data_IF_099787576539
#
_entry.id   IF_099787576539
#
_cell.length_a   1.000
_cell.length_b   1.000
_cell.length_c   1.000
_cell.angle_alpha   90.00
_cell.angle_beta   90.00
_cell.angle_gamma   90.00
#
_symmetry.space_group_name_H-M   'P 1'
#
loop_
_entity.id
_entity.type
_entity.pdbx_description
1 polymer ?
#
# COMPACT_ATOMS: atom_id res chain seq x y z
N UNK A 1 -1.52 12.30 5.13
CA UNK A 1 -0.63 11.37 5.55
C UNK A 1 -1.25 10.17 6.40
N UNK A 2 -1.22 10.61 7.81
CA UNK A 2 -2.24 10.19 8.65
C UNK A 2 -3.48 9.32 8.39
N UNK A 3 -4.54 10.58 7.49
CA UNK A 3 -5.64 10.30 7.11
C UNK A 3 -5.88 9.64 5.81
N UNK A 4 -4.32 9.23 4.93
CA UNK A 4 -4.58 9.01 4.38
C UNK A 4 -4.68 7.09 4.58
N UNK A 5 -3.39 6.96 5.28
CA UNK A 5 -3.85 5.67 5.74
C UNK A 5 -4.73 5.08 6.44
N UNK A 6 -5.33 5.74 7.55
CA UNK A 6 -6.76 5.42 8.11
C UNK A 6 -8.01 5.44 7.06
N UNK A 7 -8.00 6.03 6.07
CA UNK A 7 -8.92 6.29 4.76
C UNK A 7 -8.78 4.78 4.14
N UNK A 8 -7.72 4.52 3.78
CA UNK A 8 -7.41 3.17 2.76
C UNK A 8 -7.23 2.14 3.90
N UNK A 9 -7.45 2.18 4.66
CA UNK A 9 -7.40 0.82 5.57
C UNK A 9 -9.04 0.56 5.90
N UNK A 10 -9.55 1.83 6.72
CA UNK A 10 -11.20 1.81 6.71
C UNK A 10 -11.78 1.16 5.41
N UNK A 11 -11.20 1.46 3.88
CA UNK A 11 -11.57 0.94 2.80
C UNK A 11 -11.54 -0.46 2.69
N UNK A 12 -10.00 -1.02 2.74
CA UNK A 12 -9.50 -2.10 3.06
C UNK A 12 -10.35 -3.21 4.35
N UNK A 13 -11.13 -2.50 4.98
CA UNK A 13 -11.41 -3.67 5.92
C UNK A 13 -13.30 -3.48 5.77
N UNK A 14 -13.84 -2.82 5.12
CA UNK A 14 -14.91 -2.31 5.15
C UNK A 14 -15.26 -3.53 3.87
N UNK A 15 -14.42 -3.28 2.76
CA UNK A 15 -14.52 -4.52 1.53
C UNK A 15 -14.55 -5.79 2.67
N UNK A 16 -13.44 -6.10 3.47
CA UNK A 16 -13.61 -7.79 3.92
C UNK A 16 -14.97 -7.79 4.59
N UNK A 17 -15.51 -6.94 5.41
CA UNK A 17 -16.80 -6.84 6.24
C UNK A 17 -17.89 -7.36 4.97
N UNK A 18 -18.10 -6.53 3.93
CA UNK A 18 -19.09 -6.69 2.80
C UNK A 18 -18.60 -7.79 2.52
N UNK A 19 -17.67 -8.54 1.95
CA UNK A 19 -17.41 -9.21 0.37
C UNK A 19 -17.02 -10.53 0.93
N UNK A 20 -16.17 -10.37 2.48
CA UNK A 20 -14.96 -11.78 3.32
C UNK A 20 -14.16 -12.04 2.47
N UNK A 21 -13.61 -10.90 1.68
CA UNK A 21 -12.29 -11.13 0.79
C UNK A 21 -11.44 -10.21 1.13
N UNK A 22 -9.94 -10.24 0.61
CA UNK A 22 -8.90 -9.28 1.04
C UNK A 22 -9.34 -8.20 -0.96
N UNK A 23 -9.68 -7.10 -0.51
CA UNK A 23 -9.43 -6.63 -2.08
C UNK A 23 -8.26 -6.64 -3.06
N UNK A 24 -8.01 -7.04 -4.26
CA UNK A 24 -6.86 -7.60 -4.98
C UNK A 24 -6.68 -8.41 -5.14
N UNK A 25 -7.25 -9.69 -3.89
CA UNK A 25 -7.36 -11.08 -3.85
C UNK A 25 -8.39 -11.63 -3.72
N UNK A 26 -9.40 -11.22 -4.37
CA UNK A 26 -10.75 -11.69 -4.22
C UNK A 26 -11.24 -12.72 -5.41
N UNK A 27 -11.71 -14.02 -5.01
CA UNK A 27 -11.74 -14.39 -6.51
C UNK A 27 -13.21 -14.53 -7.12
N UNK A 28 -13.70 -14.15 -6.19
CA UNK A 28 -15.27 -13.73 -7.02
C UNK A 28 -15.34 -12.07 -7.76
N UNK A 29 -14.56 -11.43 -7.41
CA UNK A 29 -14.72 -9.77 -8.51
C UNK A 29 -15.08 -10.03 -9.73
N UNK A 30 -14.75 -10.72 -10.57
CA UNK A 30 -15.31 -11.30 -12.11
C UNK A 30 -17.06 -11.56 -12.06
N UNK A 31 -17.16 -12.15 -11.11
CA UNK A 31 -18.72 -12.42 -10.62
C UNK A 31 -19.63 -11.40 -10.62
N UNK A 32 -19.01 -9.98 -9.80
CA UNK A 32 -19.53 -9.32 -9.41
C UNK A 32 -19.34 -8.00 -10.31
N UNK A 33 -18.07 -7.95 -10.97
CA UNK A 33 -18.16 -6.93 -11.55
C UNK A 33 -17.56 -7.06 -12.77
N UNK A 34 -18.43 -6.54 -14.11
CA UNK A 34 -17.22 -6.58 -15.47
C UNK A 34 -15.86 -6.14 -15.34
N UNK A 35 -15.42 -6.88 -14.83
CA UNK A 35 -13.29 -6.27 -14.90
C UNK A 35 -12.78 -6.07 -16.08
N UNK A 36 -12.28 -5.59 -16.87
CA UNK A 36 -11.81 -5.36 -18.05
C UNK A 36 -10.40 -6.15 -17.54
N UNK A 37 -10.25 -6.96 -17.83
CA UNK A 37 -8.84 -7.94 -17.77
C UNK A 37 -9.18 -8.50 -16.61
N UNK A 38 -9.68 -9.87 -16.52
CA UNK A 38 -9.59 -10.26 -15.34
C UNK A 38 -8.40 -10.65 -14.46
N UNK A 39 -8.12 -10.20 -13.08
CA UNK A 39 -7.10 -10.60 -12.57
C UNK A 39 -6.92 -12.25 -13.19
N UNK A 40 -6.19 -12.64 -14.05
CA UNK A 40 -5.79 -14.04 -14.12
C UNK A 40 -4.23 -13.84 -13.61
N UNK A 41 -4.19 -13.75 -12.37
CA UNK A 41 -3.38 -13.67 -11.43
C UNK A 41 -3.59 -14.93 -10.75
N UNK A 42 -2.91 -15.79 -10.89
CA UNK A 42 -3.18 -17.33 -10.68
C UNK A 42 -3.34 -17.65 -9.01
N UNK A 43 -3.12 -16.57 -8.30
CA UNK A 43 -3.20 -16.28 -7.11
C UNK A 43 -4.30 -15.99 -6.39
N UNK A 44 -4.97 -15.47 -6.73
CA UNK A 44 -6.24 -14.97 -6.06
C UNK A 44 -7.04 -16.09 -5.08
N UNK A 45 -7.57 -15.40 -4.39
CA UNK A 45 -8.40 -16.05 -2.80
C UNK A 45 -7.65 -16.92 -2.15
N UNK A 46 -6.06 -16.34 -2.01
CA UNK A 46 -5.01 -17.20 -1.40
C UNK A 46 -4.82 -16.73 -0.03
N UNK A 47 -5.26 -15.34 -0.04
CA UNK A 47 -5.11 -14.53 1.05
C UNK A 47 -3.70 -13.71 1.52
N UNK A 48 -2.83 -13.80 0.54
CA UNK A 48 -1.88 -12.48 0.34
C UNK A 48 -2.11 -12.17 -0.40
N UNK A 49 -1.57 -10.75 -0.80
CA UNK A 49 -1.63 -9.74 -1.69
C UNK A 49 -0.34 -9.64 -2.33
N UNK A 50 -0.38 -10.48 -3.58
CA UNK A 50 0.86 -10.77 -4.55
C UNK A 50 1.18 -9.42 -4.82
N UNK A 51 2.48 -9.06 -5.52
CA UNK A 51 3.02 -7.95 -5.89
C UNK A 51 3.64 -7.01 -5.28
N UNK A 52 4.67 -6.06 -5.64
CA UNK A 52 5.47 -5.01 -5.20
C UNK A 52 4.04 -3.78 -5.34
N UNK A 53 4.71 -3.10 -4.16
CA UNK A 53 3.48 -1.88 -3.75
C UNK A 53 3.31 -0.98 -4.55
N UNK A 54 3.95 -0.71 -6.20
CA UNK A 54 3.78 -0.03 -6.96
C UNK A 54 3.57 -0.75 -8.50
N UNK A 55 3.26 -2.34 -8.11
CA UNK A 55 2.82 -2.84 -9.39
C UNK A 55 1.26 -2.58 -9.61
N UNK A 56 0.95 -2.47 -10.97
CA UNK A 56 -0.73 -1.98 -11.41
C UNK A 56 -0.92 -3.16 -12.45
N UNK A 57 0.09 -4.35 -12.58
CA UNK A 57 -0.32 -5.94 -13.04
C UNK A 57 -1.20 -6.57 -12.29
N UNK A 58 -0.63 -6.50 -11.04
CA UNK A 58 -0.62 -8.26 -9.53
C UNK A 58 -1.93 -7.43 -9.33
N UNK A 59 -2.03 -8.15 -7.71
CA UNK A 59 -3.24 -8.02 -6.62
C UNK A 59 -3.05 -6.66 -6.30
N UNK A 60 -1.68 -6.15 -5.68
CA UNK A 60 -1.87 -5.03 -4.97
C UNK A 60 -2.31 -4.12 -6.18
N UNK A 61 -2.34 -3.79 -7.55
CA UNK A 61 -2.71 -2.97 -8.25
C UNK A 61 -4.23 -2.92 -8.48
N UNK A 62 -4.60 -4.68 -8.39
CA UNK A 62 -6.13 -4.94 -8.24
C UNK A 62 -6.59 -4.59 -6.92
N UNK A 63 -6.09 -4.29 -5.83
CA UNK A 63 -7.06 -3.81 -4.79
C UNK A 63 -6.89 -2.66 -4.95
N UNK A 64 -6.56 -1.65 -5.69
CA UNK A 64 -7.18 -0.14 -5.91
C UNK A 64 -8.84 -0.01 -6.75
N UNK A 65 -8.59 -1.12 -7.75
CA UNK A 65 -9.50 -1.51 -8.63
C UNK A 65 -11.05 -1.96 -7.54
N UNK A 66 -10.87 -3.17 -6.71
CA UNK A 66 -11.74 -3.50 -6.18
C UNK A 66 -12.67 -2.62 -5.20
N UNK A 67 -11.16 -1.99 -4.57
CA UNK A 67 -12.18 -0.94 -3.80
C UNK A 67 -12.95 0.38 -4.47
N UNK A 68 -12.67 0.67 -5.65
CA UNK A 68 -13.19 1.61 -6.74
C UNK A 68 -14.62 1.48 -7.34
N UNK A 69 -14.54 -0.26 -7.44
CA UNK A 69 -15.61 -1.15 -7.69
C UNK A 69 -16.51 -1.12 -6.96
N UNK A 70 -16.25 -1.73 -5.87
CA UNK A 70 -17.02 -1.35 -4.46
C UNK A 70 -17.57 -0.29 -3.80
N UNK A 71 -17.26 0.88 -4.33
CA UNK A 71 -17.52 2.83 -3.95
C UNK A 71 -17.04 2.91 -2.22
N UNK A 72 -15.65 2.16 -2.13
CA UNK A 72 -15.10 2.20 -0.76
C UNK A 72 -14.15 3.60 -0.97
N UNK A 73 -13.70 3.85 -2.03
CA UNK A 73 -12.71 4.77 -2.10
C UNK A 73 -13.39 5.43 -3.78
N UNK A 74 -13.14 6.70 -3.98
CA UNK A 74 -13.45 7.66 -4.78
C UNK A 74 -12.39 7.32 -5.99
N UNK A 75 -12.66 7.28 -7.46
CA UNK A 75 -11.96 7.60 -8.38
C UNK A 75 -12.15 6.32 -9.26
N UNK A 76 -12.93 6.33 -9.45
CA UNK A 76 -13.56 5.46 -10.87
C UNK A 76 -13.16 4.04 -11.26
N UNK A 77 -12.79 3.65 -11.92
CA UNK A 77 -12.14 2.11 -11.84
C UNK A 77 -10.72 1.86 -12.24
N UNK A 78 -10.00 0.54 -12.65
CA UNK A 78 -8.65 0.93 -12.61
C UNK A 78 -7.98 0.35 -11.66
N UNK A 79 -6.43 0.10 -12.17
CA UNK A 79 -5.87 0.02 -10.82
C UNK A 79 -4.66 0.98 -10.86
N UNK A 80 -4.94 2.02 -11.24
CA UNK A 80 -4.15 3.23 -10.96
C UNK A 80 -3.65 3.47 -9.36
N UNK A 81 -2.50 3.72 -9.09
CA UNK A 81 -2.38 3.89 -7.74
C UNK A 81 -2.65 5.43 -7.46
N UNK A 82 -3.54 6.10 -6.16
CA UNK A 82 -3.47 7.20 -5.11
C UNK A 82 -2.33 8.27 -5.78
N UNK A 83 -2.21 9.19 -5.53
CA UNK A 83 -1.24 10.24 -5.06
C UNK A 83 -1.58 10.77 -3.63
N UNK A 84 -0.82 10.81 -2.93
CA UNK A 84 -0.60 11.79 -1.70
C UNK A 84 -0.33 12.97 -1.83
N UNK A 85 -0.08 14.15 -0.56
CA UNK A 85 -0.31 15.40 -0.62
C UNK A 85 0.97 15.95 -1.13
N UNK A 86 1.62 15.47 -1.53
CA UNK A 86 3.35 15.30 -2.07
C UNK A 86 3.57 15.20 -3.26
N UNK A 87 2.70 14.62 -4.10
CA UNK A 87 2.43 13.66 -5.31
C UNK A 87 3.43 12.67 -5.09
N UNK A 88 3.55 11.92 -4.45
CA UNK A 88 4.11 10.84 -4.34
C UNK A 88 2.96 9.71 -4.63
N UNK A 89 3.14 8.83 -5.14
CA UNK A 89 2.42 7.09 -4.66
C UNK A 89 1.78 6.84 -3.86
N UNK A 90 0.91 6.47 -3.16
CA UNK A 90 -0.05 5.33 -2.31
C UNK A 90 0.05 4.23 -3.09
N UNK A 91 0.77 3.13 -2.38
CA UNK A 91 0.82 1.49 -2.46
C UNK A 91 0.67 0.65 -1.77
N UNK A 92 0.00 -0.46 -1.73
CA UNK A 92 -0.42 -1.63 -0.84
C UNK A 92 0.85 -2.72 -1.49
N UNK A 93 1.29 -2.94 -0.53
CA UNK A 93 2.03 -5.01 -0.48
C UNK A 93 1.60 -5.82 0.70
N UNK A 94 2.23 -7.01 0.66
CA UNK A 94 2.02 -8.50 2.21
C UNK A 94 3.03 -8.15 2.19
N UNK A 95 3.57 -8.35 3.66
CA UNK A 95 4.78 -8.25 4.53
C UNK A 95 6.11 -7.90 4.10
N UNK A 96 5.55 -6.06 2.89
CA UNK A 96 6.53 -5.87 2.81
C UNK A 96 7.81 -4.90 4.05
N UNK A 97 9.17 -4.58 4.03
CA UNK A 97 10.41 -4.23 5.15
C UNK A 97 9.96 -5.08 6.31
N UNK A 98 9.70 -6.30 5.95
CA UNK A 98 9.54 -7.23 7.20
C UNK A 98 8.42 -6.62 8.28
N UNK A 99 7.40 -6.68 8.26
CA UNK A 99 6.49 -5.86 8.49
C UNK A 99 5.04 -7.28 8.48
N UNK A 100 4.05 -7.11 8.76
CA UNK A 100 3.44 -8.65 8.96
C UNK A 100 1.72 -8.35 7.73
N UNK A 101 1.42 -8.87 7.01
CA UNK A 101 0.57 -8.56 6.57
C UNK A 101 0.18 -7.50 5.76
N UNK A 102 -0.45 -6.99 5.20
CA UNK A 102 -1.15 -5.70 4.26
C UNK A 102 -0.26 -4.63 4.97
N UNK A 103 0.72 -4.13 4.00
CA UNK A 103 0.86 -2.70 4.34
C UNK A 103 0.89 -1.57 3.47
N UNK A 104 0.63 -0.35 3.98
CA UNK A 104 0.67 0.56 2.88
C UNK A 104 2.14 1.63 2.94
N UNK A 105 2.45 1.56 1.70
CA UNK A 105 3.36 2.25 1.30
C UNK A 105 3.27 3.97 0.64
N UNK A 106 4.47 4.44 1.23
CA UNK A 106 3.82 6.35 0.32
C UNK A 106 5.53 6.39 -0.33
N UNK A 107 5.46 7.25 -1.69
CA UNK A 107 6.79 7.36 -1.82
C UNK A 107 7.13 8.87 -2.19
N UNK A 108 7.91 9.24 -2.88
CA UNK A 108 8.57 10.41 -2.67
C UNK A 108 8.48 11.13 -1.65
N UNK A 109 8.86 10.71 -0.30
CA UNK A 109 8.93 11.22 0.68
C UNK A 109 10.54 11.81 0.90
N UNK A 110 10.45 12.98 1.20
CA UNK A 110 12.13 13.37 1.47
C UNK A 110 12.14 13.49 2.88
N UNK A 111 13.98 12.91 3.20
CA UNK A 111 14.24 12.57 4.18
C UNK A 111 13.87 13.42 5.42
N UNK A 112 13.86 14.79 5.98
CA UNK A 112 13.42 15.25 6.81
C UNK A 112 11.73 15.86 6.63
N UNK A 113 10.87 15.11 5.74
CA UNK A 113 9.37 14.81 5.91
C UNK A 113 9.43 13.48 7.14
N UNK A 114 10.45 12.86 6.30
CA UNK A 114 10.08 11.14 6.80
C UNK A 114 10.00 11.16 8.07
N UNK A 115 11.49 11.60 8.21
CA UNK A 115 11.70 11.61 10.10
C UNK A 115 10.71 12.68 10.92
N UNK A 116 10.06 13.37 10.11
CA UNK A 116 9.45 14.08 11.17
C UNK A 116 7.80 13.37 11.38
N UNK A 117 7.30 12.67 10.09
CA UNK A 117 6.26 12.00 10.30
C UNK A 117 6.20 10.64 10.68
N UNK A 118 7.69 10.07 10.65
CA UNK A 118 8.17 8.85 11.82
C UNK A 118 7.88 9.22 13.07
N UNK A 119 8.48 10.37 13.37
CA UNK A 119 8.44 10.67 14.83
C UNK A 119 7.49 10.98 15.35
N UNK A 120 5.99 10.97 14.51
CA UNK A 120 4.38 11.78 14.91
C UNK A 120 3.73 10.36 15.04
N UNK A 121 4.76 9.24 14.56
CA UNK A 121 3.76 8.14 14.31
C UNK A 121 4.24 6.71 14.93
N UNK A 122 5.16 6.99 15.19
CA UNK A 122 6.20 5.85 15.82
C UNK A 122 7.22 6.39 16.87
N UNK A 123 8.52 6.02 15.98
CA UNK A 123 9.70 6.39 17.25
C UNK A 123 10.74 7.19 15.92
N UNK A 124 10.53 7.34 15.05
CA UNK A 124 11.75 8.94 14.04
C UNK A 124 12.46 7.50 13.71
N UNK A 125 12.59 6.40 13.67
CA UNK A 125 13.91 5.80 13.15
C UNK A 125 13.53 4.85 12.00
N UNK A 126 13.73 4.68 10.58
CA UNK A 126 13.45 3.91 9.58
C UNK A 126 13.91 2.60 9.89
N UNK A 127 14.06 1.90 10.61
CA UNK A 127 14.54 0.55 10.84
C UNK A 127 13.42 -0.83 11.67
N UNK A 128 12.77 0.74 12.52
CA UNK A 128 12.07 0.02 13.63
C UNK A 128 10.74 0.19 13.43
N UNK A 129 9.88 -0.63 14.53
CA UNK A 129 8.59 -0.54 14.28
C UNK A 129 7.68 -0.59 13.89
N UNK A 130 6.50 -0.05 13.86
CA UNK A 130 4.81 -0.21 13.01
C UNK A 130 5.12 1.14 11.45
N UNK A 131 6.09 1.75 11.78
CA UNK A 131 6.30 2.30 10.20
C UNK A 131 8.17 2.47 9.71
N UNK A 132 8.30 1.80 8.86
CA UNK A 132 9.33 1.60 8.23
C UNK A 132 9.53 2.11 7.13
N UNK A 133 10.73 2.85 6.58
CA UNK A 133 11.67 2.90 5.55
C UNK A 133 12.29 2.63 4.24
N UNK A 134 12.01 2.40 3.24
CA UNK A 134 13.09 2.31 2.47
C UNK A 134 13.78 3.51 1.71
N UNK A 135 14.80 3.20 1.35
CA UNK A 135 15.20 4.44 0.66
C UNK A 135 15.73 4.04 -0.86
N UNK A 136 15.17 4.90 -1.53
CA UNK A 136 15.16 4.90 -2.85
C UNK A 136 13.89 4.80 -3.93
N UNK A 137 12.87 4.82 -2.92
CA UNK A 137 11.75 4.27 -3.64
C UNK A 137 11.51 3.05 -4.50
N UNK A 138 12.18 1.91 -4.19
CA UNK A 138 12.32 1.09 -5.27
C UNK A 138 11.85 -0.10 -4.21
N UNK A 139 10.69 -0.98 -4.69
CA UNK A 139 10.15 -1.64 -4.02
C UNK A 139 10.90 -3.19 -3.77
N UNK A 140 12.15 -3.37 -4.39
CA UNK A 140 12.75 -4.21 -4.53
C UNK A 140 13.88 -4.60 -3.51
N UNK A 141 13.96 -2.98 -3.22
CA UNK A 141 15.29 -2.91 -1.78
C UNK A 141 14.90 -3.35 -0.47
N UNK A 142 15.37 -3.51 0.52
CA UNK A 142 15.68 -3.76 1.72
C UNK A 142 14.91 -2.75 2.89
N UNK A 143 14.30 -2.58 3.64
CA UNK A 143 14.14 -1.95 4.99
C UNK A 143 15.80 -0.60 5.12
N UNK A 144 15.55 0.54 4.96
CA UNK A 144 16.50 1.26 5.57
C UNK A 144 17.43 0.65 6.81
N UNK A 145 18.38 0.23 7.09
CA UNK A 145 18.97 0.00 8.32
C UNK A 145 19.39 1.25 9.24
N UNK A 146 19.55 2.19 8.52
CA UNK A 146 20.40 3.35 9.34
C UNK A 146 19.18 3.39 10.80
N UNK A 147 20.38 4.09 11.47
CA UNK A 147 19.56 4.36 13.21
C UNK A 147 19.24 5.90 12.96
N UNK A 148 19.05 6.47 11.99
CA UNK A 148 17.97 7.67 11.69
C UNK A 148 18.36 8.17 10.22
N UNK A 149 17.28 8.55 9.49
CA UNK A 149 17.11 9.67 8.33
C UNK A 149 18.31 10.11 7.80
N UNK A 150 18.43 10.14 6.62
CA UNK A 150 19.73 10.99 5.57
C UNK A 150 18.09 12.28 4.91
N UNK A 151 18.55 13.63 5.51
CA UNK A 151 17.39 14.12 5.02
C UNK A 151 17.54 14.80 3.63
N UNK A 152 18.80 14.17 2.76
CA UNK A 152 19.05 14.69 1.74
C UNK A 152 18.31 13.38 0.78
N UNK A 153 18.17 12.28 1.68
CA UNK A 153 17.29 10.86 0.86
C UNK A 153 16.17 11.19 0.36
N UNK A 154 15.25 10.29 -0.81
CA UNK A 154 14.19 10.62 -0.64
C UNK A 154 13.47 8.61 -0.38
N UNK A 155 12.52 9.17 0.18
CA UNK A 155 11.89 7.36 0.92
C UNK A 155 10.71 7.52 0.62
N UNK A 156 10.83 5.89 0.60
CA UNK A 156 8.82 5.55 0.80
C UNK A 156 8.99 4.82 1.84
N UNK A 157 7.80 5.55 2.84
CA UNK A 157 7.15 5.07 3.59
C UNK A 157 6.32 3.85 4.42
N UNK A 158 6.62 3.39 4.64
CA UNK A 158 5.72 2.02 4.89
C UNK A 158 4.92 1.47 6.08
N UNK A 159 3.59 1.28 6.53
CA UNK A 159 3.29 1.16 7.42
C UNK A 159 2.34 -0.02 7.43
N UNK A 160 2.10 -0.78 8.49
CA UNK A 160 1.26 -1.94 8.43
C UNK A 160 -0.42 -1.64 8.58
N UNK A 161 -1.35 -1.78 8.04
CA UNK A 161 -2.23 -1.46 8.24
C UNK A 161 -3.25 -2.38 9.59
#
# INVERSE_FOLDING_TARGET
MNNDFSGIATGAYSYLDRYAAIPGDDPDADTRWTIGGTPTVATMGNGILNGDWDDKATETGYFWDHLRRSNLITGGQGTKMPVHAFAGQIGVADGYLSLSGPVICMDQINGKRAEIIDKQLDDGRPDSGVLRAEPTNDPTKPVDTASAYVLSTTYALCKQM
#
